data_IF_852114724538
#
_entry.id   IF_852114724538
#
_cell.length_a   1.000
_cell.length_b   1.000
_cell.length_c   1.000
_cell.angle_alpha   90.00
_cell.angle_beta   90.00
_cell.angle_gamma   90.00
#
_symmetry.space_group_name_H-M   'P 1'
#
loop_
_entity.id
_entity.type
_entity.pdbx_description
1 polymer ?
#
# COMPACT_ATOMS: atom_id res chain seq x y z
N UNK A 1 -30.62 42.76 47.37
CA UNK A 1 -30.93 42.38 49.30
C UNK A 1 -30.89 40.88 48.69
N UNK A 2 -30.16 40.19 49.63
CA UNK A 2 -30.42 38.77 50.58
C UNK A 2 -31.60 37.48 48.77
N UNK A 3 -30.49 36.59 48.40
CA UNK A 3 -29.88 35.95 49.31
C UNK A 3 -30.95 34.76 49.50
N UNK A 4 -30.74 33.69 49.30
CA UNK A 4 -29.12 32.62 49.71
C UNK A 4 -28.69 31.65 48.49
N UNK A 5 -27.45 31.00 48.21
CA UNK A 5 -27.29 29.60 47.44
C UNK A 5 -27.17 28.54 47.69
N UNK A 6 -27.54 27.37 47.36
CA UNK A 6 -26.62 26.03 47.89
C UNK A 6 -25.94 25.36 47.40
N UNK A 7 -24.67 24.88 48.29
CA UNK A 7 -23.75 24.10 47.87
C UNK A 7 -23.86 22.65 47.72
N UNK A 8 -22.86 21.74 46.69
CA UNK A 8 -23.07 19.91 47.45
C UNK A 8 -21.64 20.00 47.20
N UNK A 9 -21.60 19.42 48.12
CA UNK A 9 -20.22 19.05 49.06
C UNK A 9 -19.80 17.67 47.68
N UNK A 10 -18.31 17.92 47.82
CA UNK A 10 -17.55 16.38 47.91
C UNK A 10 -17.29 16.01 49.00
N UNK A 11 -17.36 14.64 49.03
CA UNK A 11 -16.49 13.39 49.76
C UNK A 11 -16.04 11.98 49.55
N UNK A 12 -15.29 11.76 49.41
CA UNK A 12 -14.81 10.30 49.24
C UNK A 12 -15.28 9.22 50.20
N UNK A 13 -15.23 7.93 50.08
CA UNK A 13 -15.31 6.87 50.49
C UNK A 13 -14.04 6.01 50.05
N UNK A 14 -13.49 4.82 51.36
CA UNK A 14 -12.79 4.27 50.77
C UNK A 14 -12.53 2.86 51.15
N UNK A 15 -11.91 1.91 50.52
CA UNK A 15 -11.59 0.39 50.03
C UNK A 15 -12.13 -0.43 51.77
N UNK A 16 -12.88 -1.40 50.95
CA UNK A 16 -12.76 -2.54 52.18
C UNK A 16 -13.38 -3.48 51.49
N UNK A 17 -12.29 -4.60 50.68
CA UNK A 17 -13.18 -5.77 49.77
C UNK A 17 -12.54 -6.63 51.02
N UNK A 18 -13.48 -7.21 51.08
CA UNK A 18 -13.61 -8.50 52.38
C UNK A 18 -13.47 -9.89 51.46
N UNK A 19 -12.71 -10.23 51.15
CA UNK A 19 -12.20 -11.91 50.32
C UNK A 19 -13.12 -12.63 51.45
N UNK A 20 -14.07 -13.27 50.42
CA UNK A 20 -14.42 -14.63 51.14
C UNK A 20 -14.35 -15.46 50.20
N UNK A 21 -13.11 -16.42 50.58
CA UNK A 21 -12.65 -18.48 49.44
C UNK A 21 -13.41 -18.24 49.30
N UNK A 22 -14.50 -18.83 48.48
CA UNK A 22 -15.78 -20.05 47.85
C UNK A 22 -14.73 -20.76 46.78
N UNK A 23 -14.02 -21.91 47.70
CA UNK A 23 -12.94 -22.67 46.68
C UNK A 23 -13.60 -23.81 45.93
N UNK A 24 -13.63 -23.79 44.72
CA UNK A 24 -14.14 -24.29 43.68
C UNK A 24 -13.06 -23.89 42.30
N UNK A 25 -12.01 -24.34 42.72
CA UNK A 25 -11.09 -23.87 41.83
C UNK A 25 -10.61 -24.32 40.44
N UNK A 26 -11.94 -23.73 39.58
CA UNK A 26 -11.34 -23.79 38.09
C UNK A 26 -10.14 -22.64 37.88
N UNK A 27 -9.20 -23.00 37.89
CA UNK A 27 -7.98 -22.37 37.48
C UNK A 27 -8.03 -21.98 36.03
N UNK A 28 -8.48 -21.18 35.20
CA UNK A 28 -8.64 -20.95 33.84
C UNK A 28 -6.69 -20.64 34.10
N UNK A 29 -6.02 -21.69 33.46
CA UNK A 29 -5.05 -21.03 32.81
C UNK A 29 -4.31 -20.42 32.12
N UNK A 30 -4.21 -19.06 32.36
CA UNK A 30 -4.43 -17.93 31.72
C UNK A 30 -3.00 -18.80 30.20
N UNK A 31 -3.61 -18.84 29.20
CA UNK A 31 -2.43 -19.42 27.89
C UNK A 31 -2.07 -17.77 27.32
N UNK A 32 -0.78 -18.39 27.31
CA UNK A 32 0.56 -17.12 27.14
C UNK A 32 -0.24 -17.27 25.44
N UNK A 33 -0.33 -15.94 25.33
CA UNK A 33 -0.71 -15.64 24.20
C UNK A 33 0.36 -15.88 22.85
N UNK A 34 -0.06 -16.21 21.31
CA UNK A 34 0.94 -16.48 20.41
C UNK A 34 1.77 -15.89 19.81
N UNK A 35 2.84 -15.48 19.87
CA UNK A 35 3.60 -14.70 19.40
C UNK A 35 4.17 -14.77 17.87
N UNK A 36 3.24 -13.77 17.10
CA UNK A 36 3.62 -13.92 15.45
C UNK A 36 4.19 -12.90 15.03
N UNK A 37 5.66 -13.30 14.84
CA UNK A 37 6.14 -12.22 13.91
C UNK A 37 5.88 -11.53 12.18
N UNK A 38 5.33 -10.37 12.28
CA UNK A 38 5.45 -10.03 10.82
C UNK A 38 6.55 -9.19 10.47
N UNK A 39 6.78 -9.38 9.29
CA UNK A 39 7.78 -8.91 8.51
C UNK A 39 7.35 -8.16 7.35
N UNK A 40 7.18 -6.38 7.58
CA UNK A 40 6.78 -5.97 6.26
C UNK A 40 7.39 -5.61 5.29
N UNK A 41 7.28 -5.60 3.69
CA UNK A 41 8.17 -5.07 3.06
C UNK A 41 7.38 -4.88 1.86
N UNK A 42 7.91 -3.73 0.70
CA UNK A 42 6.73 -3.51 -0.60
C UNK A 42 5.80 -4.97 -1.40
N UNK A 43 5.10 -4.53 -0.79
CA UNK A 43 3.61 -5.37 -1.54
C UNK A 43 3.82 -7.00 -0.53
N UNK A 44 4.19 -7.44 0.37
CA UNK A 44 4.61 -8.50 0.95
C UNK A 44 4.37 -8.49 2.54
N UNK A 45 3.27 -9.23 3.18
CA UNK A 45 3.24 -9.38 4.70
C UNK A 45 3.54 -10.89 5.13
N UNK A 46 4.91 -10.72 5.14
CA UNK A 46 5.83 -11.81 5.66
C UNK A 46 5.37 -12.07 7.45
N UNK A 47 4.99 -13.78 7.19
CA UNK A 47 4.74 -14.26 8.57
C UNK A 47 4.19 -15.69 8.50
N UNK A 48 4.13 -16.47 9.24
CA UNK A 48 3.37 -17.82 9.08
C UNK A 48 1.95 -17.85 8.70
N UNK A 49 2.08 -19.14 7.63
CA UNK A 49 1.08 -19.39 7.21
C UNK A 49 -0.17 -20.22 8.33
N UNK A 50 0.54 -21.32 8.98
CA UNK A 50 -0.44 -21.47 9.83
C UNK A 50 -0.33 -21.25 11.40
N UNK A 51 -1.33 -20.82 12.16
CA UNK A 51 -1.46 -20.60 13.66
C UNK A 51 -2.43 -20.99 14.16
N UNK A 52 -2.49 -20.71 15.35
CA UNK A 52 -3.22 -21.76 16.92
C UNK A 52 -3.92 -20.69 17.32
N UNK A 53 -5.33 -21.13 17.50
CA UNK A 53 -7.01 -20.21 17.84
C UNK A 53 -6.02 -20.01 18.71
N UNK A 54 -6.34 -19.00 19.61
CA UNK A 54 -6.34 -18.29 21.09
C UNK A 54 -5.61 -16.80 21.04
N UNK A 55 -5.56 -16.29 22.41
CA UNK A 55 -5.11 -14.91 22.26
C UNK A 55 -3.56 -14.65 21.93
N UNK A 56 -3.39 -13.80 20.88
CA UNK A 56 -2.03 -13.70 20.06
C UNK A 56 -1.61 -12.26 19.35
N UNK A 57 -0.15 -11.92 19.60
CA UNK A 57 0.75 -10.84 19.93
C UNK A 57 1.65 -10.89 18.08
N UNK A 58 0.77 -9.90 17.65
CA UNK A 58 1.26 -9.29 16.07
C UNK A 58 2.55 -8.85 16.63
N UNK A 59 4.08 -8.97 16.40
CA UNK A 59 4.95 -8.51 16.53
C UNK A 59 5.73 -7.80 15.25
N UNK A 60 5.10 -6.81 14.56
CA UNK A 60 5.07 -5.74 13.42
C UNK A 60 6.43 -5.09 13.28
N UNK A 61 7.11 -4.90 12.10
CA UNK A 61 8.39 -4.51 11.68
C UNK A 61 8.08 -4.20 10.11
N UNK A 62 8.30 -3.04 10.05
CA UNK A 62 8.69 -2.39 8.55
C UNK A 62 10.00 -2.44 7.83
N UNK A 63 10.33 -3.19 7.59
CA UNK A 63 11.95 -3.94 6.47
C UNK A 63 11.38 -2.83 5.23
N UNK A 64 10.32 -2.82 4.84
CA UNK A 64 10.15 -1.62 3.52
C UNK A 64 10.84 -0.13 3.45
N UNK A 65 10.56 0.35 2.72
CA UNK A 65 11.36 1.90 1.97
C UNK A 65 9.79 2.63 2.40
N UNK A 66 8.39 2.54 2.06
CA UNK A 66 7.46 3.26 2.70
C UNK A 66 6.75 2.77 3.50
N UNK A 67 5.64 3.56 4.07
CA UNK A 67 5.18 3.85 5.42
C UNK A 67 4.06 2.44 5.00
N UNK A 68 3.30 1.43 6.22
CA UNK A 68 2.83 0.58 5.97
C UNK A 68 2.26 -0.05 7.60
N UNK A 69 1.13 -0.80 7.41
CA UNK A 69 0.49 -1.16 8.80
C UNK A 69 -0.22 -2.31 8.50
N UNK A 70 -0.78 -3.11 9.43
CA UNK A 70 -1.32 -4.51 9.32
C UNK A 70 -2.78 -4.14 9.74
N UNK A 71 -3.79 -5.03 8.83
CA UNK A 71 -5.07 -4.90 9.26
C UNK A 71 -5.20 -6.66 9.04
N UNK A 72 -6.08 -7.35 10.11
CA UNK A 72 -6.43 -8.82 10.12
C UNK A 72 -7.89 -8.62 9.68
N UNK A 73 -8.71 -9.50 9.45
CA UNK A 73 -9.98 -9.70 8.98
C UNK A 73 -10.49 -10.68 8.41
N UNK A 74 -11.77 -11.24 9.18
CA UNK A 74 -12.02 -12.86 9.51
C UNK A 74 -12.62 -13.38 10.49
N UNK A 75 -13.77 -14.31 10.69
CA UNK A 75 -14.46 -15.03 11.77
C UNK A 75 -15.17 -13.84 12.69
N UNK A 76 -15.76 -12.76 12.17
CA UNK A 76 -15.92 -11.52 12.46
C UNK A 76 -15.15 -10.74 13.71
N UNK A 77 -13.97 -10.29 13.42
CA UNK A 77 -12.84 -9.92 13.86
C UNK A 77 -12.42 -8.86 12.58
N UNK A 78 -12.23 -7.74 12.73
CA UNK A 78 -11.43 -6.89 12.16
C UNK A 78 -10.62 -6.00 12.97
N UNK A 79 -9.61 -6.15 12.79
CA UNK A 79 -8.05 -5.47 13.60
C UNK A 79 -7.29 -4.96 13.02
N UNK A 80 -6.98 -3.79 13.06
CA UNK A 80 -5.95 -3.00 12.57
C UNK A 80 -4.71 -2.63 13.52
N UNK A 81 -3.46 -2.20 12.43
CA UNK A 81 -2.55 -1.44 13.70
C UNK A 81 -2.71 0.32 13.89
N UNK A 82 -3.30 1.14 14.40
CA UNK A 82 -3.83 2.26 14.07
C UNK A 82 -2.31 2.93 14.00
N UNK A 83 -1.23 2.31 14.18
CA UNK A 83 0.36 3.37 14.01
C UNK A 83 0.32 2.74 12.52
N UNK A 84 0.68 4.00 11.90
CA UNK A 84 1.37 3.79 10.53
C UNK A 84 2.88 3.70 10.61
N UNK A 85 3.48 2.74 10.24
CA UNK A 85 4.93 2.47 10.65
C UNK A 85 5.47 2.93 9.39
N UNK A 86 6.54 3.78 9.45
CA UNK A 86 7.67 4.55 9.01
C UNK A 86 8.41 3.17 8.84
N UNK A 87 9.34 3.38 7.51
CA UNK A 87 11.19 2.33 7.46
C UNK A 87 11.62 2.39 8.87
N UNK A 88 12.07 1.05 9.05
CA UNK A 88 12.57 0.36 10.32
C UNK A 88 11.71 0.98 11.49
N UNK A 89 10.52 0.81 11.65
CA UNK A 89 9.56 0.68 12.57
C UNK A 89 8.85 -0.25 13.00
N UNK A 90 8.55 -0.52 14.70
CA UNK A 90 7.74 -1.71 14.92
C UNK A 90 6.53 -1.44 15.72
N UNK A 91 5.86 -2.36 15.69
CA UNK A 91 4.19 -2.37 16.46
C UNK A 91 4.02 -3.19 17.19
N UNK A 92 3.19 -3.36 17.76
CA UNK A 92 2.55 -4.61 18.72
C UNK A 92 0.98 -4.01 18.14
N UNK A 93 -0.16 -5.61 17.54
CA UNK A 93 -1.33 -5.75 17.52
C UNK A 93 -1.70 -6.85 18.38
N UNK A 94 -2.55 -6.50 19.37
CA UNK A 94 -2.75 -7.70 20.27
C UNK A 94 -4.58 -8.57 19.50
N UNK A 95 -4.62 -9.60 19.27
CA UNK A 95 -6.00 -10.40 18.95
C UNK A 95 -6.00 -11.34 19.63
N UNK A 96 -7.74 -11.70 19.70
CA UNK A 96 -7.95 -13.29 19.81
C UNK A 96 -8.24 -13.66 18.55
N UNK A 97 -7.87 -15.03 18.21
CA UNK A 97 -7.92 -15.62 16.58
C UNK A 97 -8.91 -16.80 17.02
N UNK A 98 -10.09 -17.43 16.11
CA UNK A 98 -10.84 -18.37 16.50
C UNK A 98 -10.35 -18.70 15.11
N UNK A 99 -10.58 -20.45 15.49
CA UNK A 99 -10.36 -21.50 14.13
C UNK A 99 -10.98 -20.88 13.09
N UNK A 100 -10.12 -20.58 11.65
CA UNK A 100 -11.26 -20.84 10.43
C UNK A 100 -9.77 -19.76 9.53
N UNK A 101 -10.44 -18.86 8.50
CA UNK A 101 -9.78 -18.17 7.67
C UNK A 101 -9.81 -16.88 7.75
N UNK A 102 -8.43 -16.02 7.88
CA UNK A 102 -8.28 -15.03 7.64
C UNK A 102 -7.88 -14.03 6.53
N UNK A 103 -8.19 -13.24 5.92
CA UNK A 103 -7.41 -11.97 5.18
C UNK A 103 -6.21 -11.08 5.57
N UNK A 104 -5.18 -11.05 5.56
CA UNK A 104 -4.27 -9.96 6.37
C UNK A 104 -3.71 -8.91 5.65
N UNK A 105 -3.63 -8.08 5.55
CA UNK A 105 -3.43 -6.71 4.08
C UNK A 105 -2.59 -5.86 4.99
N UNK A 106 -1.82 -4.73 3.81
CA UNK A 106 -1.21 -3.91 4.45
C UNK A 106 -2.82 -2.48 3.88
N UNK A 107 -3.57 -2.29 4.61
CA UNK A 107 -4.47 -1.22 4.69
C UNK A 107 -4.18 0.23 3.85
N UNK A 108 -2.62 0.31 4.19
CA UNK A 108 -2.08 1.81 3.52
C UNK A 108 -2.70 1.85 2.08
N UNK A 109 -3.15 2.83 1.14
CA UNK A 109 -3.11 3.53 -0.10
C UNK A 109 -4.07 1.99 -0.70
N UNK A 110 -3.47 1.70 -1.80
CA UNK A 110 -3.56 0.89 -2.60
C UNK A 110 -2.59 -0.31 -2.62
N UNK A 111 -1.91 -0.87 -1.02
CA UNK A 111 -0.80 -1.78 -1.18
C UNK A 111 -1.43 -2.84 -1.24
N UNK A 112 -2.97 -3.30 -0.49
CA UNK A 112 -3.49 -4.51 -0.70
C UNK A 112 -4.09 -4.68 -2.25
N UNK A 113 -4.25 -3.65 -2.95
CA UNK A 113 -4.54 -4.26 -4.08
C UNK A 113 -3.51 -4.20 -5.33
N UNK A 114 -2.19 -4.20 -4.96
CA UNK A 114 -0.91 -4.23 -5.59
C UNK A 114 -0.08 -5.27 -5.41
N UNK A 115 -0.97 -6.15 -4.59
CA UNK A 115 -0.65 -7.56 -3.91
C UNK A 115 0.18 -7.60 -2.28
N UNK A 116 -0.20 -6.59 -1.77
CA UNK A 116 0.43 -6.67 -0.50
C UNK A 116 -0.71 -7.28 0.45
N UNK A 117 -1.56 -8.03 0.10
CA UNK A 117 -2.56 -9.50 0.79
C UNK A 117 -2.42 -10.44 0.89
N UNK A 118 -2.45 -11.08 1.96
CA UNK A 118 -2.83 -13.38 2.06
C UNK A 118 -4.03 -13.60 2.75
N UNK A 119 -3.93 -14.80 2.71
CA UNK A 119 -4.93 -15.84 3.18
C UNK A 119 -4.29 -16.47 4.37
N UNK A 120 -4.35 -16.48 5.42
CA UNK A 120 -4.01 -16.88 6.49
C UNK A 120 -4.69 -18.31 7.09
N UNK A 121 -4.39 -19.37 7.42
CA UNK A 121 -5.72 -20.60 8.65
C UNK A 121 -4.62 -20.80 9.95
N UNK A 122 -6.05 -20.18 10.58
CA UNK A 122 -6.00 -20.86 12.00
C UNK A 122 -6.70 -22.20 12.56
N UNK A 123 -5.75 -22.87 12.80
CA UNK A 123 -6.25 -24.29 13.41
C UNK A 123 -6.57 -23.98 14.25
N UNK A 124 -7.96 -25.52 14.69
CA UNK A 124 -8.16 -24.99 16.75
C UNK A 124 -6.92 -25.38 17.32
N UNK A 125 -6.98 -24.92 18.60
CA UNK A 125 -5.97 -25.01 19.90
C UNK A 125 -5.82 -26.84 19.91
N UNK A 126 -5.33 -27.65 20.17
CA UNK A 126 -5.52 -28.91 20.49
C UNK A 126 -5.71 -28.67 22.28
N UNK A 127 -6.77 -30.02 22.58
CA UNK A 127 -6.84 -29.83 24.10
C UNK A 127 -5.77 -30.41 24.97
N UNK A 128 -5.37 -29.38 25.44
CA UNK A 128 -3.85 -29.29 26.52
C UNK A 128 -3.85 -30.68 27.11
N UNK A 129 -3.10 -31.82 27.25
CA UNK A 129 -3.22 -32.63 28.05
C UNK A 129 -2.70 -32.60 29.51
N UNK A 130 -3.72 -32.25 29.84
CA UNK A 130 -3.80 -32.30 31.40
C UNK A 130 -3.67 -33.49 32.52
N UNK A 131 -2.72 -33.82 33.14
CA UNK A 131 -3.00 -35.14 33.53
C UNK A 131 -4.09 -36.08 34.33
N UNK A 132 -4.97 -36.53 34.14
CA UNK A 132 -5.73 -37.02 34.94
C UNK A 132 -5.40 -37.10 36.01
N UNK A 133 -6.11 -36.40 37.26
CA UNK A 133 -6.28 -37.03 38.92
C UNK A 133 -7.53 -37.24 39.31
N UNK A 134 -6.67 -39.20 39.03
CA UNK A 134 -7.66 -39.82 39.90
C UNK A 134 -7.68 -39.72 41.34
N UNK A 135 -9.15 -39.63 42.11
CA UNK A 135 -9.46 -39.75 43.30
C UNK A 135 -9.67 -40.95 44.22
N UNK A 136 -8.87 -41.47 44.62
CA UNK A 136 -9.19 -42.11 46.16
C UNK A 136 -9.58 -43.92 46.15
N UNK A 137 -8.73 -44.46 46.74
CA UNK A 137 -9.56 -45.26 48.05
C UNK A 137 -9.73 -46.92 47.40
N UNK A 138 -8.34 -47.71 47.34
CA UNK A 138 -8.40 -48.94 48.51
C UNK A 138 -9.62 -50.19 48.65
N UNK A 139 -9.05 -50.96 47.94
CA UNK A 139 -9.63 -52.41 48.98
C UNK A 139 -8.34 -53.51 48.12
N UNK A 140 -7.72 -54.90 49.39
CA UNK A 140 -6.93 -55.14 49.22
C UNK A 140 -7.14 -56.60 48.76
N UNK A 141 -6.04 -57.15 47.84
CA UNK A 141 -5.51 -58.51 48.45
C UNK A 141 -4.69 -59.23 47.98
N UNK A 142 -3.13 -59.28 48.18
CA UNK A 142 -2.17 -60.77 47.93
C UNK A 142 -2.43 -61.05 46.57
N UNK A 143 -1.26 -62.04 46.17
CA UNK A 143 0.26 -61.65 46.53
C UNK A 143 0.92 -62.61 44.98
N UNK A 144 2.08 -62.68 45.38
CA UNK A 144 3.49 -62.91 46.10
C UNK A 144 4.99 -62.31 45.22
N UNK A 145 5.89 -61.79 45.85
CA UNK A 145 7.15 -62.30 45.98
C UNK A 145 8.21 -62.83 45.02
N UNK A 146 9.34 -62.06 45.12
CA UNK A 146 10.24 -62.87 45.04
C UNK A 146 11.68 -61.66 44.95
N UNK A 147 12.18 -61.20 45.88
CA UNK A 147 13.75 -60.60 45.92
C UNK A 147 14.75 -60.58 47.15
N UNK A 148 15.97 -60.65 46.94
CA UNK A 148 16.80 -60.43 47.96
C UNK A 148 17.88 -59.87 47.33
N UNK A 149 18.97 -59.15 48.51
CA UNK A 149 18.82 -58.42 49.14
C UNK A 149 19.96 -56.79 49.08
N UNK A 150 19.64 -55.56 49.19
CA UNK A 150 20.22 -54.82 49.00
C UNK A 150 21.44 -54.54 50.26
N UNK A 151 22.80 -54.56 49.73
CA UNK A 151 23.82 -54.07 50.81
C UNK A 151 24.35 -52.70 51.36
N UNK A 152 24.74 -52.09 52.12
CA UNK A 152 25.38 -50.65 52.37
C UNK A 152 27.21 -50.46 52.08
N UNK A 153 27.10 -49.80 51.49
CA UNK A 153 28.65 -49.20 51.58
C UNK A 153 28.75 -48.14 51.12
N UNK A 154 29.55 -46.88 52.13
CA UNK A 154 30.07 -45.76 51.74
C UNK A 154 30.91 -45.08 51.23
N UNK A 155 31.40 -44.28 50.18
CA UNK A 155 32.94 -43.39 49.56
C UNK A 155 33.76 -44.72 49.23
N UNK A 156 34.36 -43.69 48.20
CA UNK A 156 35.51 -42.36 48.07
C UNK A 156 35.58 -41.74 46.45
N UNK A 157 36.19 -40.71 46.43
CA UNK A 157 35.87 -40.35 45.33
C UNK A 157 37.18 -40.95 44.43
N UNK A 158 36.57 -40.75 43.34
CA UNK A 158 37.10 -40.93 41.84
C UNK A 158 37.38 -40.30 40.63
N UNK A 159 38.28 -39.57 39.73
CA UNK A 159 38.11 -38.52 38.86
C UNK A 159 37.32 -39.28 37.55
N UNK A 160 35.97 -39.22 37.47
CA UNK A 160 35.81 -39.87 36.09
C UNK A 160 35.85 -38.37 35.07
N UNK A 161 36.48 -39.05 34.37
CA UNK A 161 37.42 -38.10 32.97
C UNK A 161 36.15 -38.13 32.20
N UNK A 162 36.42 -36.22 31.86
CA UNK A 162 35.31 -35.46 31.02
C UNK A 162 35.29 -36.28 29.83
N UNK A 163 33.76 -36.65 29.07
CA UNK A 163 33.78 -37.46 27.62
C UNK A 163 34.85 -36.04 26.71
N UNK A 164 35.37 -36.49 25.27
CA UNK A 164 35.84 -35.93 24.61
C UNK A 164 35.07 -35.01 24.02
N UNK A 165 35.93 -33.51 24.44
CA UNK A 165 35.06 -32.17 23.47
C UNK A 165 35.30 -32.85 21.91
N UNK A 166 34.25 -33.40 21.70
CA UNK A 166 34.47 -33.27 19.61
C UNK A 166 34.65 -31.83 20.05
N UNK A 167 35.24 -31.24 18.96
CA UNK A 167 35.82 -30.48 18.60
C UNK A 167 35.40 -29.56 17.85
N UNK A 168 33.70 -29.45 18.27
CA UNK A 168 33.16 -28.63 17.56
C UNK A 168 33.89 -27.87 16.26
N UNK A 169 34.05 -27.67 15.26
CA UNK A 169 34.62 -26.82 14.23
C UNK A 169 33.45 -25.86 14.16
N UNK A 170 33.18 -24.81 14.26
CA UNK A 170 31.74 -24.31 14.08
C UNK A 170 31.70 -24.16 13.11
N UNK A 171 30.24 -24.35 12.24
CA UNK A 171 29.88 -25.01 10.93
C UNK A 171 29.86 -23.61 10.89
N UNK A 172 30.40 -22.20 10.64
CA UNK A 172 29.83 -21.00 10.37
C UNK A 172 29.47 -21.40 8.90
N UNK A 173 28.12 -21.11 8.85
CA UNK A 173 27.20 -21.33 7.66
C UNK A 173 27.78 -20.16 6.49
N UNK A 174 28.44 -20.58 5.66
CA UNK A 174 29.39 -19.94 4.78
C UNK A 174 28.58 -19.04 3.72
N UNK A 175 27.30 -18.30 4.43
CA UNK A 175 26.36 -17.24 3.73
C UNK A 175 27.39 -16.67 3.12
N UNK A 176 26.92 -16.35 1.92
CA UNK A 176 28.20 -16.14 0.57
C UNK A 176 28.22 -14.62 0.48
N UNK A 177 29.17 -14.22 0.86
CA UNK A 177 29.32 -12.47 0.80
C UNK A 177 28.73 -11.57 -0.14
N UNK A 178 27.69 -10.71 0.00
CA UNK A 178 27.41 -9.60 -0.98
C UNK A 178 27.30 -8.55 -0.95
N UNK A 179 26.81 -8.15 -2.33
CA UNK A 179 26.99 -6.29 -2.23
C UNK A 179 25.34 -5.93 -3.02
N UNK A 180 24.56 -5.34 -2.12
CA UNK A 180 23.64 -4.65 -2.91
C UNK A 180 23.31 -3.34 -3.04
N UNK A 181 23.24 -3.15 -4.06
CA UNK A 181 22.95 -1.46 -4.44
C UNK A 181 21.66 -1.20 -5.33
N UNK A 182 21.24 0.34 -5.42
CA UNK A 182 20.37 0.93 -5.59
C UNK A 182 21.01 1.75 -7.14
N UNK A 183 20.92 0.94 -8.29
CA UNK A 183 21.39 1.98 -9.36
C UNK A 183 20.20 2.82 -9.95
N UNK A 184 20.33 3.95 -10.54
CA UNK A 184 19.32 4.65 -11.00
C UNK A 184 19.42 4.99 -12.70
N UNK A 185 18.61 5.07 -13.63
CA UNK A 185 18.95 5.25 -14.61
C UNK A 185 17.65 6.40 -15.58
N UNK A 186 18.47 6.67 -16.45
CA UNK A 186 17.07 8.00 -16.57
C UNK A 186 17.54 8.01 -18.54
N UNK A 187 16.46 8.21 -18.73
CA UNK A 187 16.29 8.49 -20.42
C UNK A 187 15.58 9.49 -21.02
N UNK A 188 15.54 10.68 -21.50
CA UNK A 188 14.89 11.69 -22.06
C UNK A 188 14.49 11.24 -23.26
N UNK A 189 13.38 12.16 -23.98
CA UNK A 189 12.98 12.41 -25.08
C UNK A 189 11.89 13.96 -24.90
N UNK A 190 11.97 14.00 -26.58
CA UNK A 190 11.19 15.33 -26.52
C UNK A 190 9.67 14.75 -27.00
N UNK A 191 8.43 15.01 -26.32
CA UNK A 191 7.53 14.48 -26.77
C UNK A 191 6.98 14.53 -28.36
N UNK A 192 6.07 13.38 -28.51
CA UNK A 192 5.70 13.93 -30.08
C UNK A 192 4.48 13.52 -30.35
N UNK A 193 3.54 13.65 -28.91
CA UNK A 193 1.71 13.54 -29.76
C UNK A 193 1.44 14.34 -28.06
N UNK A 194 0.23 14.52 -28.14
CA UNK A 194 -0.95 15.76 -27.04
C UNK A 194 -2.25 14.98 -26.73
N UNK A 195 -2.62 15.12 -25.57
CA UNK A 195 -3.66 14.71 -25.13
C UNK A 195 -4.15 16.03 -24.83
N UNK A 196 -5.26 16.27 -25.55
CA UNK A 196 -6.38 17.82 -25.45
C UNK A 196 -7.31 17.12 -24.85
N UNK A 197 -7.57 18.01 -23.60
CA UNK A 197 -9.34 17.94 -22.58
C UNK A 197 -9.65 19.24 -23.31
N UNK A 198 -10.54 19.24 -24.04
CA UNK A 198 -11.05 20.10 -25.09
C UNK A 198 -13.21 20.03 -25.06
N UNK A 199 -13.93 20.85 -25.03
CA UNK A 199 -15.04 21.24 -25.40
C UNK A 199 -16.22 21.85 -25.44
N UNK A 200 -17.41 21.87 -25.53
CA UNK A 200 -17.95 23.24 -25.61
C UNK A 200 -19.26 23.28 -24.06
N UNK A 201 -19.21 24.46 -23.82
CA UNK A 201 -20.05 24.79 -22.47
C UNK A 201 -21.39 25.56 -23.63
N UNK A 202 -22.32 25.69 -23.06
CA UNK A 202 -23.20 25.66 -23.95
C UNK A 202 -25.18 26.39 -22.44
N UNK A 203 -25.30 27.34 -22.89
CA UNK A 203 -26.32 28.17 -21.60
C UNK A 203 -27.78 28.38 -22.48
N UNK A 204 -28.71 28.16 -22.03
CA UNK A 204 -29.89 28.52 -22.38
C UNK A 204 -31.11 28.25 -20.99
N UNK A 205 -32.60 28.21 -21.95
CA UNK A 205 -33.50 28.61 -21.01
C UNK A 205 -34.09 26.88 -20.07
N UNK A 206 -34.40 25.98 -20.92
CA UNK A 206 -34.41 25.04 -20.74
C UNK A 206 -33.26 24.09 -20.56
N UNK A 207 -33.53 22.76 -20.07
CA UNK A 207 -32.14 21.42 -20.10
C UNK A 207 -32.32 21.27 -21.37
N UNK A 208 -33.21 20.79 -21.87
CA UNK A 208 -33.61 19.89 -23.18
C UNK A 208 -32.76 20.81 -24.16
N UNK A 209 -33.15 21.94 -24.80
CA UNK A 209 -32.44 22.97 -25.39
C UNK A 209 -31.36 22.94 -25.42
N UNK A 210 -30.73 23.26 -24.38
CA UNK A 210 -29.47 23.45 -23.94
C UNK A 210 -28.65 22.46 -24.22
N UNK A 211 -28.67 21.07 -24.10
CA UNK A 211 -28.04 19.80 -24.36
C UNK A 211 -28.70 19.20 -26.08
N UNK A 212 -29.44 20.26 -26.70
CA UNK A 212 -29.61 19.71 -28.07
C UNK A 212 -27.93 20.90 -28.99
N UNK A 213 -28.71 22.00 -28.29
CA UNK A 213 -27.77 22.98 -28.83
C UNK A 213 -25.74 22.42 -28.31
N UNK A 214 -25.86 21.66 -27.69
CA UNK A 214 -24.31 21.55 -27.05
C UNK A 214 -23.72 20.39 -28.31
N UNK A 215 -24.80 19.31 -28.50
CA UNK A 215 -24.52 18.27 -29.34
C UNK A 215 -24.51 18.48 -30.61
N UNK A 216 -25.49 19.76 -30.90
CA UNK A 216 -25.07 19.73 -32.39
C UNK A 216 -23.66 20.77 -32.18
N UNK A 217 -23.64 21.73 -31.50
CA UNK A 217 -22.17 21.93 -31.56
C UNK A 217 -20.76 21.25 -31.66
N UNK A 218 -20.96 19.99 -30.35
CA UNK A 218 -19.82 18.86 -30.42
C UNK A 218 -19.78 18.40 -31.78
N UNK A 219 -21.18 17.51 -32.54
CA UNK A 219 -20.61 17.24 -33.44
C UNK A 219 -20.14 17.99 -34.66
N UNK A 220 -20.07 19.74 -34.69
CA UNK A 220 -19.35 20.41 -35.82
C UNK A 220 -17.99 19.89 -35.21
N UNK A 221 -17.61 20.09 -33.81
CA UNK A 221 -16.18 19.89 -33.44
C UNK A 221 -15.83 18.38 -33.54
N UNK A 222 -16.36 17.87 -33.32
CA UNK A 222 -15.79 15.60 -34.07
C UNK A 222 -16.18 15.39 -35.25
N UNK A 223 -16.79 16.49 -36.21
CA UNK A 223 -16.30 16.64 -37.60
C UNK A 223 -15.02 17.41 -37.80
N UNK A 224 -15.07 18.41 -37.68
CA UNK A 224 -13.66 19.31 -37.75
C UNK A 224 -12.27 18.37 -37.32
N UNK A 225 -12.49 17.63 -36.00
CA UNK A 225 -11.27 16.72 -35.82
C UNK A 225 -10.84 15.54 -36.43
N UNK A 226 -12.30 14.81 -37.39
CA UNK A 226 -12.14 13.84 -38.49
C UNK A 226 -11.31 14.32 -39.50
N UNK A 227 -11.83 15.23 -40.02
CA UNK A 227 -11.72 16.07 -41.14
C UNK A 227 -10.56 16.46 -41.43
N UNK A 228 -9.53 16.87 -40.28
CA UNK A 228 -8.06 17.20 -39.81
C UNK A 228 -7.46 15.35 -39.49
N UNK A 229 -8.19 14.49 -40.28
CA UNK A 229 -7.57 13.09 -40.05
C UNK A 229 -7.08 12.52 -38.45
N UNK A 230 -7.81 12.87 -37.70
CA UNK A 230 -7.43 12.77 -35.98
C UNK A 230 -8.79 11.20 -36.31
N UNK A 231 -8.33 9.91 -35.73
CA UNK A 231 -8.39 9.19 -35.73
C UNK A 231 -9.96 8.66 -34.50
N UNK A 232 -11.14 8.26 -35.40
CA UNK A 232 -12.09 7.73 -34.02
C UNK A 232 -11.46 7.19 -32.89
N UNK A 233 -11.45 6.35 -32.82
CA UNK A 233 -10.12 5.87 -31.38
C UNK A 233 -9.30 6.43 -31.17
N UNK A 234 -8.72 7.26 -31.25
CA UNK A 234 -8.20 8.90 -30.65
C UNK A 234 -9.05 9.93 -29.88
N UNK A 235 -10.84 9.91 -30.27
CA UNK A 235 -11.31 10.69 -29.71
C UNK A 235 -12.19 10.01 -28.43
N UNK A 236 -12.66 10.37 -27.05
CA UNK A 236 -13.43 9.68 -26.22
C UNK A 236 -13.75 11.11 -25.77
N UNK A 237 -15.50 10.76 -25.64
CA UNK A 237 -16.17 11.45 -24.79
C UNK A 237 -15.72 11.35 -23.10
N UNK A 238 -15.08 12.06 -22.57
CA UNK A 238 -14.78 12.05 -21.17
C UNK A 238 -15.92 12.32 -20.60
N UNK A 239 -17.01 13.62 -20.33
CA UNK A 239 -18.13 13.69 -19.62
C UNK A 239 -19.27 14.65 -20.14
N UNK A 240 -20.05 14.50 -20.36
CA UNK A 240 -21.25 15.33 -20.44
C UNK A 240 -21.87 15.41 -19.36
N UNK A 241 -22.25 16.94 -18.99
CA UNK A 241 -22.79 17.33 -17.17
C UNK A 241 -23.74 18.83 -17.52
N UNK A 242 -24.90 18.61 -16.92
CA UNK A 242 -25.52 19.70 -17.06
C UNK A 242 -26.21 20.11 -15.65
N UNK A 243 -26.04 21.70 -15.47
CA UNK A 243 -26.28 22.30 -14.70
C UNK A 243 -26.97 23.29 -14.72
N UNK A 244 -28.39 23.06 -13.18
CA UNK A 244 -29.27 24.42 -13.26
C UNK A 244 -28.24 25.71 -12.91
N UNK A 245 -28.83 26.65 -13.60
CA UNK A 245 -28.27 28.16 -12.94
C UNK A 245 -29.07 28.86 -12.20
N UNK A 246 -28.66 29.89 -11.72
CA UNK A 246 -29.79 30.44 -10.64
C UNK A 246 -28.88 31.61 -10.15
N UNK A 247 -30.32 32.48 -10.29
CA UNK A 247 -29.84 34.19 -10.37
C UNK A 247 -30.78 34.26 -8.41
N UNK A 248 -29.91 35.51 -7.91
CA UNK A 248 -30.52 35.79 -7.06
C UNK A 248 -31.46 37.38 -7.09
N UNK A 249 -32.19 37.25 -6.72
CA UNK A 249 -33.39 38.69 -6.38
C UNK A 249 -32.46 39.50 -5.70
N UNK A 250 -32.47 40.90 -6.20
CA UNK A 250 -32.00 41.95 -4.98
C UNK A 250 -32.77 42.42 -3.71
N UNK A 251 -31.89 42.85 -2.92
CA UNK A 251 -32.48 43.02 -0.96
C UNK A 251 -34.03 43.95 -1.55
N UNK A 252 -35.24 43.80 -0.72
CA UNK A 252 -34.79 43.16 0.57
C UNK A 252 -35.07 41.75 0.75
N UNK A 253 -35.90 41.16 -0.12
CA UNK A 253 -35.82 39.32 -0.21
C UNK A 253 -35.27 38.57 -1.48
N UNK A 254 -33.50 38.29 -0.56
CA UNK A 254 -32.80 37.39 -2.04
C UNK A 254 -33.28 35.59 -1.94
N UNK A 255 -34.08 35.87 -2.96
CA UNK A 255 -34.24 34.70 -3.13
C UNK A 255 -33.50 33.88 -4.57
N UNK A 256 -33.00 32.77 -4.56
CA UNK A 256 -32.70 31.72 -5.57
C UNK A 256 -33.85 31.33 -6.64
N UNK A 257 -33.99 32.21 -7.79
CA UNK A 257 -34.84 32.11 -9.06
C UNK A 257 -34.11 30.99 -10.40
N UNK A 258 -34.72 30.09 -10.94
CA UNK A 258 -34.20 29.48 -11.57
C UNK A 258 -33.76 29.90 -12.98
N UNK A 259 -32.64 30.51 -13.23
CA UNK A 259 -32.49 31.28 -14.46
C UNK A 259 -32.24 30.57 -15.66
N UNK A 260 -32.19 29.46 -15.55
CA UNK A 260 -31.76 28.46 -16.91
C UNK A 260 -30.77 27.43 -16.48
N UNK A 261 -30.28 27.01 -17.86
CA UNK A 261 -29.26 25.62 -17.27
C UNK A 261 -27.62 26.03 -18.20
N UNK A 262 -26.79 25.59 -17.59
CA UNK A 262 -25.64 25.42 -18.57
C UNK A 262 -25.33 23.84 -18.81
N UNK A 263 -24.86 23.21 -20.01
CA UNK A 263 -24.61 21.95 -20.37
C UNK A 263 -22.86 22.36 -20.70
N UNK A 264 -21.84 20.88 -19.83
CA UNK A 264 -20.88 21.32 -20.42
C UNK A 264 -20.00 19.65 -20.86
N UNK A 265 -19.61 19.86 -22.14
CA UNK A 265 -19.83 18.33 -23.05
C UNK A 265 -18.47 18.72 -23.20
N UNK A 266 -17.28 17.28 -22.59
CA UNK A 266 -15.92 17.41 -22.73
C UNK A 266 -15.36 16.17 -23.52
N UNK A 267 -14.42 16.26 -24.42
CA UNK A 267 -13.64 15.26 -24.98
C UNK A 267 -12.30 15.09 -24.69
N UNK A 268 -11.31 13.62 -25.05
CA UNK A 268 -10.38 13.92 -24.51
C UNK A 268 -9.68 13.64 -26.17
N UNK A 269 -8.82 14.14 -26.61
CA UNK A 269 -8.29 13.54 -28.00
C UNK A 269 -6.72 13.33 -27.58
N UNK A 270 -6.54 12.39 -28.48
CA UNK A 270 -5.05 12.09 -28.35
C UNK A 270 -4.49 12.33 -29.86
N UNK A 271 -3.80 13.18 -30.12
CA UNK A 271 -2.95 14.05 -31.27
C UNK A 271 -1.60 13.46 -31.70
N UNK A 272 -1.70 12.27 -32.42
CA UNK A 272 -0.29 11.82 -32.83
C UNK A 272 0.63 12.17 -33.51
N UNK A 273 0.85 14.10 -33.61
CA UNK A 273 1.87 14.67 -34.32
C UNK A 273 1.67 16.47 -33.49
N UNK A 274 2.45 16.80 -32.52
CA UNK A 274 2.29 18.00 -32.37
C UNK A 274 2.33 18.89 -33.20
N UNK A 275 3.48 18.93 -34.74
CA UNK A 275 3.02 19.60 -35.61
C UNK A 275 1.75 20.16 -36.29
N UNK A 276 1.53 20.95 -36.02
CA UNK A 276 0.28 21.97 -36.65
C UNK A 276 -0.85 21.91 -35.43
N UNK A 277 -0.10 21.31 -33.78
CA UNK A 277 -1.24 21.50 -32.95
C UNK A 277 -2.03 22.75 -32.94
N UNK A 278 -1.11 23.75 -33.17
CA UNK A 278 -2.03 25.21 -32.88
C UNK A 278 -3.12 25.41 -34.17
N UNK A 279 -2.75 25.24 -35.14
CA UNK A 279 -3.98 25.08 -36.12
C UNK A 279 -4.98 24.21 -35.76
N UNK A 280 -4.93 23.16 -35.39
CA UNK A 280 -5.79 22.30 -34.52
C UNK A 280 -6.93 22.50 -33.48
N UNK A 281 -5.69 23.15 -32.68
CA UNK A 281 -6.85 23.99 -31.59
C UNK A 281 -7.92 25.21 -32.16
N UNK A 282 -6.67 26.18 -33.17
CA UNK A 282 -7.51 27.25 -33.65
C UNK A 282 -8.92 26.75 -34.39
N UNK A 283 -8.99 25.68 -34.78
CA UNK A 283 -9.84 25.15 -36.20
C UNK A 283 -11.23 24.30 -35.56
N UNK A 284 -10.81 24.00 -34.14
CA UNK A 284 -11.72 23.31 -33.27
C UNK A 284 -12.56 24.91 -32.06
N UNK A 285 -11.72 25.48 -32.18
CA UNK A 285 -12.26 26.79 -31.81
C UNK A 285 -13.22 27.21 -32.59
N UNK A 286 -12.80 27.20 -33.42
CA UNK A 286 -13.65 28.18 -34.72
C UNK A 286 -15.05 26.88 -34.98
N UNK A 287 -14.81 25.67 -35.09
CA UNK A 287 -15.92 24.69 -35.12
C UNK A 287 -17.18 24.71 -33.66
N UNK A 288 -16.74 25.50 -32.84
CA UNK A 288 -17.51 25.65 -31.75
C UNK A 288 -16.89 25.18 -30.07
N UNK A 289 -16.05 24.62 -30.23
CA UNK A 289 -15.29 24.31 -29.22
C UNK A 289 -14.63 25.61 -28.21
N UNK A 290 -14.93 25.95 -27.06
CA UNK A 290 -15.26 27.00 -25.88
C UNK A 290 -14.48 27.06 -24.71
N UNK A 291 -14.57 25.05 -24.26
CA UNK A 291 -13.79 25.33 -23.32
C UNK A 291 -13.14 24.59 -23.27
N UNK A 292 -11.57 24.70 -22.73
CA UNK A 292 -10.44 23.80 -23.00
C UNK A 292 -9.47 23.89 -21.84
N UNK A 293 -9.51 22.56 -21.06
CA UNK A 293 -9.12 22.33 -19.16
C UNK A 293 -7.51 21.88 -19.52
N UNK A 294 -6.86 21.20 -20.27
CA UNK A 294 -5.77 20.90 -20.29
C UNK A 294 -5.17 20.24 -21.96
N UNK A 295 -4.04 21.23 -22.24
CA UNK A 295 -2.72 19.97 -23.02
C UNK A 295 -1.75 19.31 -22.39
N UNK A 296 -1.55 17.97 -22.29
CA UNK A 296 -0.63 16.88 -21.97
C UNK A 296 0.17 16.87 -23.22
N UNK A 297 1.38 16.72 -23.14
CA UNK A 297 2.63 15.97 -23.97
C UNK A 297 2.73 14.77 -23.50
N UNK A 298 2.72 14.25 -24.11
CA UNK A 298 3.22 12.08 -24.08
C UNK A 298 4.29 12.38 -24.94
N UNK A 299 5.36 11.13 -24.69
CA UNK A 299 5.56 10.35 -25.88
C UNK A 299 5.11 8.88 -26.34
N UNK A 300 4.99 8.93 -27.80
CA UNK A 300 3.83 7.73 -28.44
C UNK A 300 4.24 6.89 -27.88
N UNK A 301 5.19 5.72 -27.89
CA UNK A 301 6.05 4.82 -27.86
C UNK A 301 7.29 5.06 -26.75
N UNK A 302 7.19 4.46 -25.07
CA UNK A 302 7.94 4.72 -24.50
C UNK A 302 8.59 3.59 -24.49
N UNK A 303 9.07 2.38 -24.95
CA UNK A 303 9.21 1.18 -24.83
C UNK A 303 10.85 1.16 -25.23
N UNK A 304 11.34 2.22 -26.00
CA UNK A 304 12.51 2.63 -26.20
C UNK A 304 13.59 3.67 -25.11
N UNK A 305 12.39 4.34 -24.67
CA UNK A 305 12.90 5.09 -23.30
C UNK A 305 12.89 4.25 -22.17
N UNK A 306 11.94 3.50 -22.22
CA UNK A 306 12.05 2.49 -20.91
C UNK A 306 13.72 1.72 -20.53
N UNK A 307 13.73 1.35 -21.77
CA UNK A 307 14.90 0.33 -22.38
C UNK A 307 15.87 1.39 -22.12
N UNK A 308 16.32 2.21 -22.60
CA UNK A 308 17.61 3.10 -22.62
C UNK A 308 17.77 3.57 -20.80
N UNK A 309 16.14 3.98 -20.35
CA UNK A 309 16.10 4.13 -19.04
C UNK A 309 17.22 2.72 -17.70
N UNK A 310 16.57 1.32 -18.46
CA UNK A 310 17.02 0.03 -17.46
C UNK A 310 18.37 -0.23 -17.97
N UNK A 311 18.79 0.08 -19.25
CA UNK A 311 20.46 -0.58 -19.00
C UNK A 311 21.45 1.21 -18.90
N UNK A 312 21.04 1.97 -18.34
CA UNK A 312 21.02 3.18 -17.81
C UNK A 312 21.61 2.59 -15.73
N UNK A 313 20.15 2.40 -15.78
CA UNK A 313 20.02 1.87 -14.59
C UNK A 313 21.09 0.79 -14.15
N UNK A 314 21.01 -0.44 -14.91
CA UNK A 314 22.17 -1.45 -14.74
C UNK A 314 23.72 -1.07 -14.95
N UNK A 315 23.94 -0.69 -15.69
CA UNK A 315 25.40 0.30 -15.72
C UNK A 315 26.08 1.44 -14.63
N UNK A 316 24.69 1.71 -13.80
CA UNK A 316 25.21 2.77 -12.48
C UNK A 316 25.52 1.83 -11.51
N UNK A 317 23.86 0.64 -11.10
CA UNK A 317 24.15 -0.29 -10.40
C UNK A 317 25.56 -0.92 -10.16
N UNK A 318 26.21 -2.05 -11.58
CA UNK A 318 27.06 -2.41 -11.70
C UNK A 318 28.25 -1.78 -11.12
N UNK A 319 28.68 -0.75 -11.48
CA UNK A 319 29.60 0.41 -11.48
C UNK A 319 29.88 1.05 -10.09
N UNK A 320 28.83 1.17 -9.46
CA UNK A 320 28.60 1.47 -7.66
C UNK A 320 28.78 -0.17 -7.05
N UNK A 321 28.28 -1.25 -7.26
CA UNK A 321 28.38 -2.40 -7.07
C UNK A 321 30.15 -3.01 -6.76
N UNK A 322 30.38 -2.40 -7.88
CA UNK A 322 32.30 -2.63 -8.46
C UNK A 322 33.29 -1.71 -7.70
N UNK A 323 33.29 -0.53 -7.40
CA UNK A 323 33.55 0.33 -6.21
C UNK A 323 33.16 -0.26 -5.12
N UNK A 324 32.70 -0.45 -4.40
CA UNK A 324 31.90 -0.90 -3.17
C UNK A 324 32.68 -2.12 -3.21
N UNK A 325 32.72 -3.03 -4.21
CA UNK A 325 33.60 -4.55 -4.01
C UNK A 325 34.92 -4.41 -3.25
N UNK A 326 35.48 -3.15 -4.39
CA UNK A 326 37.17 -2.64 -4.39
C UNK A 326 37.35 -1.85 -2.81
N UNK A 327 36.80 -1.55 -2.48
CA UNK A 327 36.55 -0.78 -1.45
C UNK A 327 36.63 -1.64 0.42
N UNK A 328 36.10 -2.86 -0.62
CA UNK A 328 36.06 -4.01 0.37
C UNK A 328 37.01 -5.06 0.73
N UNK A 329 38.22 -5.02 -0.38
CA UNK A 329 39.21 -6.08 -0.80
C UNK A 329 38.63 -6.82 -1.50
N UNK A 330 37.26 -7.03 -1.97
CA UNK A 330 36.64 -8.11 -2.66
C UNK A 330 36.68 -7.84 -4.35
N UNK A 331 36.31 -8.82 -4.44
CA UNK A 331 35.80 -8.91 -6.57
C UNK A 331 34.40 -8.82 -6.59
N UNK A 332 33.73 -8.17 -8.01
CA UNK A 332 32.46 -8.00 -8.16
C UNK A 332 32.12 -9.92 -8.67
N UNK A 333 30.92 -10.81 -8.04
CA UNK A 333 30.88 -11.69 -8.63
C UNK A 333 29.64 -11.81 -9.33
N UNK A 334 29.02 -13.08 -9.65
CA UNK A 334 27.53 -13.14 -10.32
C UNK A 334 26.45 -12.34 -9.47
N UNK A 335 25.29 -12.19 -10.66
CA UNK A 335 24.50 -11.53 -9.86
C UNK A 335 23.60 -12.38 -9.69
N UNK A 336 22.64 -12.14 -8.49
CA UNK A 336 21.93 -13.16 -7.14
C UNK A 336 20.53 -12.63 -7.37
N UNK A 337 20.20 -11.29 -7.79
CA UNK A 337 18.68 -10.88 -7.61
C UNK A 337 19.05 -9.55 -8.72
N UNK A 338 17.96 -9.22 -9.33
CA UNK A 338 17.50 -8.04 -10.35
C UNK A 338 16.21 -7.95 -9.65
N UNK A 339 15.39 -6.42 -8.88
CA UNK A 339 14.53 -6.18 -8.38
C UNK A 339 14.60 -4.58 -8.86
N UNK A 340 13.38 -4.57 -10.38
CA UNK A 340 12.96 -3.09 -11.16
C UNK A 340 11.93 -2.76 -10.44
N UNK A 341 12.23 -1.37 -10.07
CA UNK A 341 11.19 -0.55 -9.63
C UNK A 341 11.50 0.72 -10.77
N UNK A 342 10.42 0.43 -11.78
CA UNK A 342 9.96 1.44 -12.51
C UNK A 342 9.25 2.70 -12.38
N UNK A 343 9.52 3.69 -11.80
CA UNK A 343 8.29 5.23 -11.82
C UNK A 343 8.11 5.40 -12.80
N UNK A 344 6.64 5.14 -13.74
CA UNK A 344 6.52 5.76 -14.71
C UNK A 344 6.11 7.35 -14.96
N UNK A 345 6.49 7.66 -16.11
CA UNK A 345 6.68 9.13 -16.27
C UNK A 345 5.69 10.14 -15.45
N UNK A 346 5.92 11.38 -14.76
CA UNK A 346 4.79 11.85 -14.24
C UNK A 346 4.00 13.45 -15.50
N UNK A 347 2.49 13.24 -15.61
CA UNK A 347 2.33 13.88 -16.24
C UNK A 347 2.88 15.53 -16.33
N UNK A 348 3.54 15.72 -17.37
CA UNK A 348 3.12 17.36 -17.90
C UNK A 348 2.17 18.02 -18.28
N UNK A 349 1.88 19.12 -17.52
CA UNK A 349 0.36 19.99 -17.77
C UNK A 349 1.13 21.01 -17.92
N UNK A 350 0.78 21.52 -19.45
CA UNK A 350 1.10 22.29 -20.03
C UNK A 350 -0.37 23.94 -19.30
N UNK A 351 0.16 24.79 -18.43
CA UNK A 351 -0.81 25.86 -17.83
C UNK A 351 -1.10 26.90 -18.52
N UNK A 352 -2.18 26.86 -19.72
CA UNK A 352 -2.64 27.54 -20.79
C UNK A 352 -3.46 28.83 -19.92
N UNK A 353 -3.54 29.97 -19.74
CA UNK A 353 -4.41 31.19 -19.87
C UNK A 353 -4.48 31.74 -20.83
N UNK A 354 -6.29 31.30 -21.05
CA UNK A 354 -6.98 31.52 -22.30
C UNK A 354 -6.89 33.34 -22.20
N UNK A 355 -6.50 34.23 -23.00
CA UNK A 355 -7.22 35.43 -23.37
C UNK A 355 -7.51 35.38 -24.76
N UNK A 356 -8.59 36.38 -25.03
CA UNK A 356 -9.70 36.06 -26.21
C UNK A 356 -8.85 37.46 -26.97
N UNK A 357 -7.51 37.08 -27.94
CA UNK A 357 -7.32 37.91 -28.82
C UNK A 357 -6.09 37.10 -29.31
N UNK A 358 -6.40 36.89 -30.86
CA UNK A 358 -5.66 35.47 -31.40
C UNK A 358 -4.62 36.16 -32.11
N UNK A 359 -3.02 36.17 -32.12
CA UNK A 359 -2.07 35.67 -32.04
C UNK A 359 -1.95 33.43 -32.02
N UNK A 360 -1.13 33.22 -33.65
CA UNK A 360 -1.33 31.74 -33.08
C UNK A 360 -0.91 30.90 -32.18
N UNK A 361 -1.52 29.77 -30.90
CA UNK A 361 -1.17 29.43 -29.76
C UNK A 361 0.65 29.14 -29.71
N UNK A 362 1.82 29.67 -29.39
CA UNK A 362 2.99 29.15 -29.10
C UNK A 362 2.68 27.76 -28.52
N UNK A 363 3.40 26.66 -28.57
CA UNK A 363 3.24 25.32 -28.51
C UNK A 363 4.74 24.86 -28.19
N UNK A 364 5.47 24.96 -27.17
CA UNK A 364 6.59 24.12 -26.92
C UNK A 364 6.65 22.63 -26.36
N UNK A 365 6.72 21.48 -26.60
CA UNK A 365 6.03 20.46 -25.42
C UNK A 365 7.22 20.08 -24.41
N UNK A 366 8.42 21.07 -24.23
CA UNK A 366 9.51 20.44 -22.78
C UNK A 366 10.00 19.04 -23.40
N UNK A 367 11.13 18.20 -22.55
CA UNK A 367 11.70 17.20 -22.78
C UNK A 367 10.71 16.59 -21.40
N UNK A 368 10.48 15.07 -21.50
CA UNK A 368 9.62 14.20 -20.76
C UNK A 368 11.07 13.28 -20.17
N UNK A 369 11.54 13.15 -18.78
CA UNK A 369 12.08 12.24 -18.74
C UNK A 369 11.45 11.06 -17.81
N UNK A 370 12.01 9.89 -18.26
CA UNK A 370 11.51 8.48 -17.71
C UNK A 370 12.80 8.36 -16.42
N UNK A 371 12.63 7.55 -15.02
CA UNK A 371 12.80 7.37 -14.40
C UNK A 371 12.61 5.60 -14.05
N UNK A 372 14.24 4.91 -14.01
CA UNK A 372 13.95 3.85 -13.76
C UNK A 372 15.28 3.18 -12.45
N UNK A 373 14.65 2.30 -11.53
CA UNK A 373 15.58 2.51 -10.19
C UNK A 373 15.96 0.62 -10.44
N UNK A 374 16.68 0.24 -9.97
CA UNK A 374 17.07 -1.44 -10.15
C UNK A 374 17.98 -1.31 -9.21
N UNK A 375 17.42 -2.36 -8.36
CA UNK A 375 18.28 -2.82 -6.82
C UNK A 375 18.31 -3.98 -7.12
N UNK A 376 19.92 -4.25 -6.98
CA UNK A 376 20.57 -5.38 -7.64
C UNK A 376 21.74 -6.36 -6.81
N UNK A 377 21.55 -7.08 -6.22
CA UNK A 377 22.39 -7.82 -5.73
C UNK A 377 23.55 -8.78 -6.21
N UNK A 378 25.09 -8.50 -5.95
CA UNK A 378 26.02 -9.58 -6.51
C UNK A 378 26.68 -10.55 -5.15
N UNK A 379 27.05 -11.41 -5.51
CA UNK A 379 28.38 -12.48 -5.08
C UNK A 379 29.66 -11.07 -4.53
N UNK A 380 30.40 -11.39 -3.49
CA UNK A 380 31.36 -10.31 -3.67
C UNK A 380 32.33 -12.08 -3.89
N UNK A 381 33.75 -11.63 -3.76
CA UNK A 381 34.90 -12.99 -4.65
C UNK A 381 36.01 -12.49 -3.85
#
# INVERSE_FOLDING_TARGET
>A
MHGKGAFIKTTIWLMVATMVFGAWGIHAVAQQPNRVRVELTEWVVDMPDDLVAGPSIFEITNLGLFTHSLRIEGQNLEAQLDLLLRPRQSGLLEVELLPGTYEVYCPVGNHAQLGMRRTITVTAAEPSDAPAVEDGAADLTMASLNLPPLSFATAPRGEEQMPPTDDGGSVVGNTPRTVTVIGIGQADAVPDQAVIIAGVRTEGDTAAQTLVENSRQMQTVLTTLRDRGIATGDIRTESVQLFPRYEETPPPQTMRELAGYTVVNLMQVRVRSIAGLGELLDEIVQAGANTLQAIRFEVGDSDDLLDRAREAAMQDASQKAARLAALANASLGDVLTINEVTRGPGPLVAEMIARADAAPVPVEPGTQTITVEVQVAWLLR
#
